data_IF_182644640027
#
_entry.id   IF_182644640027
#
_cell.length_a   1.000
_cell.length_b   1.000
_cell.length_c   1.000
_cell.angle_alpha   90.00
_cell.angle_beta   90.00
_cell.angle_gamma   90.00
#
_symmetry.space_group_name_H-M   'P 1'
#
loop_
_entity.id
_entity.type
_entity.pdbx_description
1 polymer ?
#
# COMPACT_ATOMS: atom_id res chain seq x y z
N UNK A 1 31.38 24.66 42.82
CA UNK A 1 30.21 24.92 42.84
C UNK A 1 30.51 26.44 41.26
N UNK A 2 30.76 26.39 39.98
CA UNK A 2 29.92 25.45 38.74
C UNK A 2 29.18 26.77 38.29
N UNK A 3 30.46 27.57 37.33
CA UNK A 3 29.62 28.82 36.89
C UNK A 3 30.62 28.82 35.09
N UNK A 4 30.79 27.32 34.69
CA UNK A 4 30.43 27.44 33.41
C UNK A 4 29.70 26.65 32.72
N UNK A 5 28.61 27.10 32.48
CA UNK A 5 27.38 26.61 32.43
C UNK A 5 26.27 27.04 32.46
N UNK A 6 25.70 28.27 31.60
CA UNK A 6 24.84 29.02 30.64
C UNK A 6 25.03 29.19 29.41
N UNK A 7 26.08 29.81 28.83
CA UNK A 7 26.19 30.10 27.58
C UNK A 7 26.48 29.61 26.65
N UNK A 8 27.28 28.43 26.99
CA UNK A 8 28.09 27.46 26.31
C UNK A 8 26.90 26.49 25.76
N UNK A 9 26.25 26.03 26.90
CA UNK A 9 24.74 25.44 26.59
C UNK A 9 23.52 26.05 25.42
N UNK A 10 23.32 27.17 25.84
CA UNK A 10 22.45 27.89 24.81
C UNK A 10 23.35 28.02 23.36
N UNK A 11 23.99 28.03 23.36
CA UNK A 11 25.10 28.07 21.84
C UNK A 11 25.33 26.76 21.82
N UNK A 12 25.25 25.56 22.05
CA UNK A 12 25.26 24.21 21.78
C UNK A 12 23.61 24.15 21.01
N UNK A 13 22.81 24.24 21.81
CA UNK A 13 21.38 24.40 21.64
C UNK A 13 20.72 25.17 20.62
N UNK A 14 21.27 26.29 20.22
CA UNK A 14 21.23 26.83 18.94
C UNK A 14 22.02 26.00 17.62
N UNK A 15 23.25 25.74 17.65
CA UNK A 15 23.68 24.75 16.79
C UNK A 15 23.06 23.81 16.51
N UNK A 16 22.24 23.25 17.34
CA UNK A 16 21.06 21.83 17.77
C UNK A 16 20.06 22.31 16.20
N UNK A 17 19.27 23.37 16.50
CA UNK A 17 18.33 24.01 15.83
C UNK A 17 18.71 24.35 15.13
N UNK A 18 19.92 24.41 14.15
CA UNK A 18 20.00 24.26 12.60
C UNK A 18 20.22 23.33 11.96
N UNK A 19 20.24 22.22 12.63
CA UNK A 19 20.37 20.97 11.78
C UNK A 19 18.86 20.29 11.57
N UNK A 20 17.84 20.45 11.40
CA UNK A 20 16.44 20.37 11.56
C UNK A 20 16.07 20.83 9.98
N UNK A 21 17.07 20.32 8.94
CA UNK A 21 16.64 21.21 7.33
C UNK A 21 15.58 19.68 7.11
N UNK A 22 14.99 20.25 6.03
CA UNK A 22 13.62 19.28 5.96
C UNK A 22 13.52 18.43 5.45
N UNK A 23 12.96 16.60 5.33
CA UNK A 23 13.04 15.46 4.37
C UNK A 23 12.29 16.18 3.06
N UNK A 24 13.37 16.89 1.84
CA UNK A 24 12.69 17.46 0.88
C UNK A 24 11.31 16.03 0.28
N UNK A 25 10.25 16.67 0.02
CA UNK A 25 9.24 15.80 -0.20
C UNK A 25 9.41 16.08 -1.78
N UNK A 26 10.54 14.56 -2.19
CA UNK A 26 10.49 14.87 -3.79
C UNK A 26 9.09 14.40 -4.13
N UNK A 27 8.86 15.98 -4.91
CA UNK A 27 7.91 15.91 -5.78
C UNK A 27 7.94 15.61 -7.05
N UNK A 28 7.75 13.74 -7.24
CA UNK A 28 7.68 12.96 -8.39
C UNK A 28 6.80 13.40 -8.98
N UNK A 29 6.86 14.19 -10.28
CA UNK A 29 5.69 14.48 -11.23
C UNK A 29 5.47 13.72 -12.08
N UNK A 30 5.01 12.17 -11.40
CA UNK A 30 4.74 11.43 -12.21
C UNK A 30 3.62 11.63 -13.81
N UNK A 31 4.50 11.55 -14.90
CA UNK A 31 3.60 12.15 -15.70
C UNK A 31 3.63 10.50 -16.61
N UNK A 32 2.02 10.32 -15.98
CA UNK A 32 1.46 8.81 -16.26
C UNK A 32 0.96 9.15 -17.69
N UNK A 33 2.24 8.40 -18.72
CA UNK A 33 1.38 8.30 -20.07
C UNK A 33 0.94 6.89 -19.72
N UNK A 34 -0.54 7.07 -20.32
CA UNK A 34 -1.31 6.10 -20.20
C UNK A 34 -0.72 4.66 -21.37
N UNK A 35 -0.29 3.60 -21.51
CA UNK A 35 -0.08 2.87 -22.91
C UNK A 35 -1.09 2.33 -22.25
N UNK A 36 -2.37 2.05 -23.19
CA UNK A 36 -3.04 1.24 -23.63
C UNK A 36 -2.47 -0.43 -23.23
N UNK A 37 -3.09 -0.78 -22.35
CA UNK A 37 -2.59 -2.40 -21.86
C UNK A 37 -2.28 -2.26 -20.18
N UNK A 38 -1.85 -0.88 -19.81
CA UNK A 38 -1.27 -0.90 -18.37
C UNK A 38 -2.00 -1.46 -17.71
N UNK A 39 -1.68 -2.59 -17.25
CA UNK A 39 -1.71 -3.12 -15.46
C UNK A 39 -1.47 -2.05 -14.53
N UNK A 40 -2.36 -0.99 -13.99
CA UNK A 40 -1.78 -0.68 -12.69
C UNK A 40 -2.14 -1.15 -11.40
N UNK A 41 -0.98 -1.08 -10.54
CA UNK A 41 -0.29 -1.96 -9.62
C UNK A 41 -0.03 -0.64 -8.54
N UNK A 42 -0.92 -0.84 -7.15
CA UNK A 42 -0.49 -0.53 -6.19
C UNK A 42 0.44 -0.75 -4.99
N UNK A 43 1.73 -0.38 -5.04
CA UNK A 43 2.50 -0.75 -3.71
C UNK A 43 1.75 -0.61 -2.40
N UNK A 44 1.63 -1.47 -1.87
CA UNK A 44 1.17 -1.39 -0.37
C UNK A 44 2.34 -2.34 0.44
N UNK A 45 2.64 -1.66 1.28
CA UNK A 45 3.76 -2.36 1.98
C UNK A 45 4.49 -3.81 1.38
N UNK A 46 5.71 -3.32 0.13
CA UNK A 46 6.56 -4.08 -0.70
C UNK A 46 5.53 -5.26 -1.34
N UNK A 47 4.39 -5.32 -1.09
CA UNK A 47 3.75 -6.62 -1.97
C UNK A 47 2.91 -5.44 -2.92
N UNK A 48 2.87 -6.05 -4.81
CA UNK A 48 2.09 -5.66 -5.70
C UNK A 48 0.31 -6.04 -5.57
N UNK A 49 -0.29 -5.09 -5.27
CA UNK A 49 -2.12 -5.55 -5.71
C UNK A 49 -2.02 -5.27 -6.92
N UNK A 50 -3.31 -6.54 -7.66
CA UNK A 50 -3.48 -6.93 -8.84
C UNK A 50 -2.02 -7.39 -9.48
N UNK A 51 -1.03 -7.81 -9.45
CA UNK A 51 0.01 -8.59 -10.14
C UNK A 51 -0.09 -9.47 -11.06
N UNK A 52 0.29 -9.31 -12.48
CA UNK A 52 -0.18 -10.21 -13.25
C UNK A 52 1.58 -10.61 -13.51
N UNK A 53 1.75 -11.85 -13.98
CA UNK A 53 3.27 -12.29 -13.91
C UNK A 53 3.90 -12.63 -15.48
N UNK A 54 4.98 -12.55 -15.81
CA UNK A 54 5.19 -12.96 -16.91
C UNK A 54 4.71 -13.88 -18.00
N UNK A 55 3.86 -14.82 -17.31
CA UNK A 55 2.56 -15.66 -18.38
C UNK A 55 1.10 -15.63 -17.84
N UNK A 56 0.75 -14.03 -17.69
CA UNK A 56 -0.34 -13.94 -17.89
C UNK A 56 -1.17 -14.01 -16.64
N UNK A 57 -0.55 -14.84 -15.58
CA UNK A 57 -1.04 -15.47 -14.43
C UNK A 57 -1.23 -14.35 -13.36
N UNK A 58 -2.45 -14.24 -12.41
CA UNK A 58 -2.57 -13.57 -11.12
C UNK A 58 -2.08 -13.87 -10.24
N UNK A 59 -1.03 -13.09 -9.55
CA UNK A 59 -0.61 -13.39 -8.30
C UNK A 59 -0.45 -12.55 -7.23
N UNK A 60 -0.47 -13.14 -5.76
CA UNK A 60 -0.35 -12.00 -4.22
C UNK A 60 -1.69 -11.71 -4.53
N UNK A 61 -1.70 -10.21 -3.91
CA UNK A 61 -2.82 -9.34 -3.27
C UNK A 61 -3.10 -9.03 -4.27
N UNK A 62 -5.14 -9.47 -4.46
CA UNK A 62 -5.83 -8.72 -5.24
C UNK A 62 -7.09 -8.23 -4.68
N UNK A 63 -7.18 -6.99 -5.34
CA UNK A 63 -8.30 -5.98 -4.65
C UNK A 63 -9.03 -5.51 -6.12
N UNK A 64 -10.31 -6.00 -6.23
CA UNK A 64 -12.07 -6.14 -7.06
C UNK A 64 -12.40 -4.56 -6.33
N UNK A 65 -12.59 -3.49 -6.91
CA UNK A 65 -12.80 -2.05 -7.11
C UNK A 65 -14.07 -1.62 -7.48
N UNK A 66 -15.09 -0.77 -7.58
CA UNK A 66 -15.78 0.28 -8.00
C UNK A 66 -15.64 1.38 -8.11
N UNK A 67 -15.80 1.57 -9.41
CA UNK A 67 -15.48 3.59 -9.68
C UNK A 67 -17.26 4.09 -10.12
N UNK A 68 -17.73 5.39 -9.68
CA UNK A 68 -16.80 6.02 -8.83
C UNK A 68 -16.63 5.55 -7.55
N UNK A 69 -15.64 6.06 -6.15
CA UNK A 69 -15.85 6.22 -4.96
C UNK A 69 -14.69 5.09 -4.55
N UNK A 70 -14.06 4.53 -5.44
CA UNK A 70 -13.11 3.52 -4.75
C UNK A 70 -13.37 2.57 -4.01
N UNK A 71 -14.61 2.08 -3.94
CA UNK A 71 -14.92 0.94 -2.77
C UNK A 71 -14.84 -0.39 -3.50
N UNK A 72 -13.87 -1.06 -2.16
CA UNK A 72 -13.15 -2.46 -2.57
C UNK A 72 -14.44 -3.37 -2.25
N UNK A 73 -15.03 -3.82 -3.35
CA UNK A 73 -15.95 -4.90 -3.71
C UNK A 73 -15.24 -6.30 -2.59
N UNK A 74 -14.43 -6.81 -3.12
CA UNK A 74 -13.60 -8.32 -2.93
C UNK A 74 -12.34 -7.92 -2.89
N UNK A 75 -11.68 -8.67 -1.90
CA UNK A 75 -10.08 -9.16 -1.75
C UNK A 75 -9.43 -10.09 -1.14
N UNK A 76 -8.77 -10.71 -1.52
CA UNK A 76 -7.90 -12.40 -1.48
C UNK A 76 -6.46 -12.32 -1.65
N UNK A 77 -6.05 -13.35 -2.10
CA UNK A 77 -5.18 -14.06 -2.67
C UNK A 77 -4.87 -14.81 -3.57
N UNK A 78 -4.62 -14.34 -5.01
CA UNK A 78 -4.33 -15.45 -5.92
C UNK A 78 -2.84 -15.98 -6.15
N UNK A 79 -3.17 -17.36 -6.43
CA UNK A 79 -1.88 -18.29 -6.78
C UNK A 79 -2.01 -18.40 -8.25
N UNK A 80 -1.15 -18.10 -9.18
CA UNK A 80 -1.53 -19.12 -10.48
C UNK A 80 -2.64 -19.00 -10.85
N UNK A 81 -3.52 -17.75 -10.94
CA UNK A 81 -4.69 -17.17 -11.31
C UNK A 81 -5.58 -17.92 -10.46
N UNK A 82 -5.41 -18.63 -9.13
CA UNK A 82 -6.71 -19.61 -8.22
C UNK A 82 -6.21 -18.58 -6.74
N UNK A 83 -7.70 -18.77 -6.18
CA UNK A 83 -7.81 -17.98 -5.15
C UNK A 83 -7.56 -18.88 -4.11
N UNK A 84 -6.79 -18.18 -3.16
CA UNK A 84 -5.97 -19.23 -2.28
C UNK A 84 -6.33 -18.28 -0.60
N UNK A 85 -6.66 -18.95 0.06
CA UNK A 85 -6.76 -18.73 1.61
C UNK A 85 -8.27 -17.71 1.72
N UNK A 86 -7.94 -16.87 2.73
CA UNK A 86 -9.04 -16.03 2.88
C UNK A 86 -9.82 -14.82 1.92
N UNK A 87 -11.06 -15.35 1.32
CA UNK A 87 -11.27 -13.99 0.43
C UNK A 87 -12.14 -13.20 0.89
N UNK A 88 -12.37 -12.17 1.36
CA UNK A 88 -13.53 -11.05 1.81
C UNK A 88 -14.22 -10.21 1.16
N UNK A 89 -15.63 -10.18 1.08
CA UNK A 89 -16.79 -9.77 0.15
C UNK A 89 -17.48 -8.68 0.56
N UNK A 90 -17.41 -7.54 0.30
CA UNK A 90 -17.83 -6.36 0.85
C UNK A 90 -19.22 -6.02 -0.45
N UNK A 91 -20.18 -4.93 0.46
CA UNK A 91 -20.75 -4.68 0.07
C UNK A 91 -20.68 -3.05 -1.09
N UNK A 92 -21.81 -3.24 -2.12
CA UNK A 92 -21.31 -1.27 -2.64
C UNK A 92 -21.33 0.28 -1.67
N UNK A 93 -21.49 -0.09 -0.36
CA UNK A 93 -21.78 1.07 0.85
C UNK A 93 -19.80 0.45 1.67
N UNK A 94 -19.34 -0.27 0.90
CA UNK A 94 -18.22 -1.08 1.93
C UNK A 94 -18.55 -2.08 3.35
N UNK A 95 -19.56 -2.48 3.47
CA UNK A 95 -20.39 -3.00 4.55
C UNK A 95 -19.50 -4.53 4.23
N UNK A 96 -19.29 -5.06 5.33
CA UNK A 96 -18.89 -6.44 4.72
C UNK A 96 -19.72 -7.60 4.61
N UNK A 97 -19.92 -8.46 3.92
CA UNK A 97 -21.14 -9.55 3.39
C UNK A 97 -20.32 -10.95 4.03
N UNK A 98 -19.09 -11.42 3.63
CA UNK A 98 -18.64 -12.72 3.90
C UNK A 98 -17.45 -12.84 3.96
N UNK A 99 -16.78 -13.89 4.31
CA UNK A 99 -15.62 -14.04 3.93
C UNK A 99 -15.72 -15.70 3.54
N UNK A 100 -14.86 -16.12 3.00
CA UNK A 100 -14.82 -17.74 2.46
C UNK A 100 -13.16 -18.08 2.12
N UNK A 101 -13.09 -19.08 2.81
CA UNK A 101 -11.21 -19.90 2.35
C UNK A 101 -11.71 -20.78 1.10
N UNK A 102 -10.70 -20.45 0.52
CA UNK A 102 -10.03 -20.89 -0.79
C UNK A 102 -9.12 -22.19 -0.79
N UNK A 103 -8.78 -22.97 -1.62
CA UNK A 103 -7.81 -23.85 -1.66
C UNK A 103 -7.69 -24.51 -3.42
N UNK A 104 -7.02 -23.28 -3.84
CA UNK A 104 -6.94 -23.55 -5.60
C UNK A 104 -8.70 -23.68 -5.80
N UNK A 105 -8.73 -22.48 -5.95
CA UNK A 105 -10.20 -21.82 -6.45
C UNK A 105 -11.42 -23.10 -5.73
N UNK A 106 -11.31 -23.97 -5.23
CA UNK A 106 -12.36 -24.50 -4.29
C UNK A 106 -12.69 -23.91 -2.59
N UNK A 107 -14.30 -23.59 -2.33
CA UNK A 107 -14.50 -23.00 -1.06
C UNK A 107 -14.18 -23.97 -0.36
N UNK A 108 -13.51 -24.01 0.84
CA UNK A 108 -13.05 -24.65 1.97
C UNK A 108 -14.29 -24.82 3.45
N UNK A 109 -15.05 -25.70 3.49
CA UNK A 109 -16.34 -25.18 4.73
C UNK A 109 -15.50 -25.15 6.02
#
# INVERSE_FOLDING_TARGET
>A
MRAINSLLVFAIALLLLLSCDETSESNVKVKKKFIEGSYSYELLMFDTINKIDAGGLKQGKWIVRKLPGNIVLESGIYKDNQKQGCWVRHGLKGEFIDSIYYKNDLPTN
#
